data_IF_896212984522
#
_entry.id   IF_896212984522
#
_cell.length_a   1.000
_cell.length_b   1.000
_cell.length_c   1.000
_cell.angle_alpha   90.00
_cell.angle_beta   90.00
_cell.angle_gamma   90.00
#
_symmetry.space_group_name_H-M   'P 1'
#
loop_
_entity.id
_entity.type
_entity.pdbx_description
1 polymer ?
#
# COMPACT_ATOMS: atom_id res chain seq x y z
N UNK A 1 -2.57 13.17 3.71
CA UNK A 1 -1.59 12.08 3.10
C UNK A 1 -2.89 11.32 2.21
N UNK A 2 -3.34 11.99 1.19
CA UNK A 2 -4.52 11.25 0.10
C UNK A 2 -3.80 11.13 -1.16
N UNK A 3 -2.25 11.10 -1.19
CA UNK A 3 -1.17 11.12 -3.00
C UNK A 3 -0.29 9.89 -3.12
N UNK A 4 0.04 9.47 -1.29
CA UNK A 4 1.37 8.31 -2.08
C UNK A 4 0.97 6.94 -2.48
N UNK A 5 -0.10 6.71 -2.74
CA UNK A 5 -0.66 5.21 -3.58
C UNK A 5 -0.81 6.04 -5.10
N UNK A 6 -1.72 7.39 -5.05
CA UNK A 6 -1.95 7.74 -6.68
C UNK A 6 -0.25 8.39 -7.39
N UNK A 7 0.70 9.00 -7.07
CA UNK A 7 1.72 9.18 -7.39
C UNK A 7 2.62 7.84 -7.44
N UNK A 8 2.72 7.24 -6.70
CA UNK A 8 3.47 5.82 -7.21
C UNK A 8 2.51 5.01 -8.37
N UNK A 9 1.57 4.87 -8.60
CA UNK A 9 0.67 4.24 -9.34
C UNK A 9 1.26 5.05 -10.97
N UNK A 10 0.93 6.52 -10.66
CA UNK A 10 1.41 7.81 -11.85
C UNK A 10 2.39 6.98 -12.75
N UNK A 11 4.04 7.33 -11.21
CA UNK A 11 5.55 6.56 -11.62
C UNK A 11 5.56 6.03 -12.37
N UNK A 12 4.75 4.51 -11.77
CA UNK A 12 4.72 3.48 -12.43
C UNK A 12 4.15 3.31 -13.98
N UNK A 13 3.38 3.50 -13.74
CA UNK A 13 2.54 3.98 -15.29
C UNK A 13 3.62 4.77 -16.20
N UNK A 14 4.47 5.70 -15.67
CA UNK A 14 5.03 6.12 -16.75
C UNK A 14 6.20 5.67 -16.77
N UNK A 15 6.89 4.85 -16.15
CA UNK A 15 8.20 4.06 -16.40
C UNK A 15 8.03 2.95 -17.49
N UNK A 16 6.33 3.02 -17.81
CA UNK A 16 6.04 1.54 -19.16
C UNK A 16 6.12 2.73 -20.11
N UNK A 17 6.22 3.90 -20.15
CA UNK A 17 6.36 5.10 -21.29
C UNK A 17 4.63 5.49 -21.71
N UNK A 18 3.51 4.86 -20.66
CA UNK A 18 2.31 5.03 -21.65
C UNK A 18 1.76 6.26 -20.87
N UNK A 19 1.08 6.72 -21.58
CA UNK A 19 0.48 7.98 -21.22
C UNK A 19 -0.82 7.26 -20.35
N UNK A 20 -1.87 8.18 -20.01
CA UNK A 20 -2.55 7.67 -19.21
C UNK A 20 -4.18 6.97 -20.04
N UNK A 21 -4.08 8.02 -21.24
CA UNK A 21 -5.24 7.41 -21.83
C UNK A 21 -5.11 6.14 -22.54
N UNK A 22 -3.17 5.69 -23.13
CA UNK A 22 -3.06 4.59 -24.07
C UNK A 22 -3.32 3.12 -22.86
N UNK A 23 -2.64 3.88 -21.57
CA UNK A 23 -2.59 2.80 -20.32
C UNK A 23 -3.88 2.23 -19.90
N UNK A 24 -5.12 2.91 -19.92
CA UNK A 24 -6.51 2.97 -19.91
C UNK A 24 -7.17 2.18 -20.91
N UNK A 25 -7.16 2.34 -22.53
CA UNK A 25 -7.20 1.54 -23.80
C UNK A 25 -6.75 0.17 -23.31
N UNK A 26 -5.57 -0.11 -23.11
CA UNK A 26 -4.72 -1.29 -23.35
C UNK A 26 -5.24 -2.29 -22.38
N UNK A 27 -5.72 -1.58 -21.13
CA UNK A 27 -6.16 -2.33 -20.04
C UNK A 27 -7.56 -2.15 -19.45
N UNK A 28 -8.44 -1.70 -20.72
CA UNK A 28 -9.59 -1.51 -20.37
C UNK A 28 -10.19 -0.97 -18.86
N UNK A 29 -9.47 0.11 -18.39
CA UNK A 29 -9.58 1.24 -17.22
C UNK A 29 -10.10 2.07 -17.95
N UNK A 30 -11.19 2.37 -16.50
CA UNK A 30 -11.83 4.11 -17.19
C UNK A 30 -10.62 5.14 -16.80
N UNK A 31 -10.50 5.85 -17.95
CA UNK A 31 -9.70 7.42 -17.38
C UNK A 31 -10.23 8.34 -16.71
N UNK A 32 -11.77 8.33 -15.90
CA UNK A 32 -12.04 8.98 -15.06
C UNK A 32 -11.18 8.52 -13.62
N UNK A 33 -10.92 7.59 -13.41
CA UNK A 33 -11.14 6.98 -12.06
C UNK A 33 -9.75 6.66 -12.40
N UNK A 34 -8.96 6.82 -13.21
CA UNK A 34 -7.50 6.54 -13.07
C UNK A 34 -6.77 7.75 -12.85
N UNK A 35 -7.18 8.83 -13.63
CA UNK A 35 -6.71 10.41 -13.48
C UNK A 35 -7.41 10.84 -12.04
N UNK A 36 -8.44 10.30 -11.68
CA UNK A 36 -8.25 10.71 -9.97
C UNK A 36 -8.12 10.24 -9.23
N UNK A 37 -7.73 9.04 -9.07
CA UNK A 37 -6.74 8.59 -8.40
C UNK A 37 -5.47 8.21 -8.42
N UNK A 38 -5.00 8.58 -9.02
CA UNK A 38 -3.44 9.52 -9.49
C UNK A 38 -3.17 10.71 -8.88
N UNK A 39 -4.20 11.57 -9.06
CA UNK A 39 -4.46 12.82 -8.38
C UNK A 39 -4.82 12.83 -7.16
N UNK A 40 -4.85 11.39 -6.37
CA UNK A 40 -5.65 11.23 -5.49
C UNK A 40 -6.90 11.47 -4.79
N UNK A 41 -7.44 11.72 -5.36
CA UNK A 41 -8.86 12.81 -5.54
C UNK A 41 -10.09 11.64 -4.95
N UNK A 42 -9.47 10.15 -5.23
CA UNK A 42 -10.30 9.17 -4.63
C UNK A 42 -8.93 8.35 -4.45
N UNK A 43 -9.69 7.37 -3.42
CA UNK A 43 -9.00 6.26 -2.62
C UNK A 43 -8.79 5.00 -3.57
N UNK A 44 -7.52 4.12 -3.72
CA UNK A 44 -7.43 3.10 -4.52
C UNK A 44 -8.97 2.18 -4.49
N UNK A 45 -9.11 1.37 -4.87
CA UNK A 45 -10.33 0.22 -4.49
C UNK A 45 -9.26 -0.91 -3.67
N UNK A 46 -10.78 -0.99 -2.49
CA UNK A 46 -10.94 -1.90 -1.67
C UNK A 46 -10.44 -3.51 -2.15
N UNK A 47 -11.15 -3.76 -3.27
CA UNK A 47 -11.07 -4.90 -4.02
C UNK A 47 -9.82 -5.10 -4.67
N UNK A 48 -9.28 -6.78 -3.89
CA UNK A 48 -8.30 -7.22 -4.28
C UNK A 48 -7.76 -7.57 -5.68
N UNK A 49 -9.46 -7.91 -6.53
CA UNK A 49 -9.07 -7.96 -7.50
C UNK A 49 -9.11 -7.08 -8.19
N UNK A 50 -9.00 -5.56 -8.07
CA UNK A 50 -9.13 -4.94 -8.93
C UNK A 50 -7.64 -4.32 -8.84
N UNK A 51 -7.43 -4.59 -7.79
CA UNK A 51 -5.84 -3.91 -7.07
C UNK A 51 -4.78 -4.75 -8.14
N UNK A 52 -4.93 -6.51 -8.17
CA UNK A 52 -4.26 -7.25 -8.82
C UNK A 52 -4.45 -7.19 -10.38
N UNK A 53 -5.50 -6.77 -10.63
CA UNK A 53 -5.35 -6.17 -12.38
C UNK A 53 -4.47 -5.15 -12.71
N UNK A 54 -4.50 -3.79 -11.82
CA UNK A 54 -3.36 -2.66 -11.55
C UNK A 54 -2.01 -3.21 -11.63
N UNK A 55 -1.51 -4.36 -10.96
CA UNK A 55 -0.63 -4.33 -10.24
C UNK A 55 0.33 -5.34 -11.52
N UNK A 56 -1.06 -6.29 -12.56
CA UNK A 56 -0.77 -7.02 -13.29
C UNK A 56 -0.30 -5.69 -14.92
N UNK A 57 -1.25 -4.82 -14.84
CA UNK A 57 -1.08 -3.95 -16.30
C UNK A 57 0.08 -3.28 -15.65
N UNK A 58 0.69 -3.19 -14.86
CA UNK A 58 1.98 -1.95 -14.17
C UNK A 58 3.13 -3.10 -14.57
N UNK A 59 2.85 -4.04 -14.91
CA UNK A 59 4.15 -4.90 -14.93
C UNK A 59 4.71 -5.99 -13.60
N UNK A 60 3.92 -5.42 -12.28
CA UNK A 60 4.60 -5.77 -10.86
C UNK A 60 5.04 -7.00 -10.92
N UNK A 61 6.26 -7.20 -10.44
CA UNK A 61 6.92 -9.09 -10.63
C UNK A 61 6.04 -9.78 -9.04
N UNK A 62 4.78 -10.27 -8.91
CA UNK A 62 4.35 -10.83 -7.72
C UNK A 62 5.32 -10.97 -6.96
N UNK A 63 4.71 -11.11 -5.40
CA UNK A 63 5.92 -10.87 -4.39
C UNK A 63 7.44 -10.03 -4.18
N UNK A 64 7.55 -9.50 -5.52
CA UNK A 64 8.62 -8.55 -5.76
C UNK A 64 8.66 -7.42 -4.92
N UNK A 65 9.90 -6.16 -4.51
CA UNK A 65 9.76 -5.02 -3.61
C UNK A 65 8.60 -4.38 -4.50
N UNK A 66 8.48 -3.95 -5.87
CA UNK A 66 7.36 -2.54 -5.74
C UNK A 66 5.79 -3.12 -5.34
N UNK A 67 6.16 -4.51 -5.86
CA UNK A 67 4.61 -5.25 -5.33
C UNK A 67 3.68 -5.00 -4.06
N UNK A 68 4.99 -5.52 -3.25
CA UNK A 68 4.88 -5.34 -1.46
C UNK A 68 4.61 -3.91 -1.26
N UNK A 69 5.01 -2.95 -2.37
CA UNK A 69 5.13 -1.56 -2.12
C UNK A 69 4.34 -0.71 -2.78
N UNK A 70 3.29 -1.62 -3.41
CA UNK A 70 2.15 -1.04 -4.07
C UNK A 70 0.69 -1.64 -2.94
N UNK A 71 0.94 -2.66 -3.07
CA UNK A 71 -0.17 -2.79 -2.42
C UNK A 71 -0.22 -2.69 -0.28
N UNK A 72 1.20 -2.45 -0.01
CA UNK A 72 1.20 -2.00 1.34
C UNK A 72 0.59 -0.29 1.28
N UNK A 73 0.74 0.71 0.20
CA UNK A 73 0.60 1.82 0.01
C UNK A 73 -1.12 1.95 -0.31
N UNK A 74 -1.60 0.72 -0.96
CA UNK A 74 -3.11 0.93 -1.11
C UNK A 74 -3.76 0.91 0.08
N UNK A 75 -3.41 -0.28 0.88
CA UNK A 75 -4.02 -0.66 2.10
C UNK A 75 -4.23 0.36 2.66
N UNK A 76 -2.72 1.25 3.17
CA UNK A 76 -2.37 2.28 3.87
C UNK A 76 -3.02 3.37 3.43
N UNK A 77 -3.69 4.06 2.17
CA UNK A 77 -4.23 4.88 1.79
C UNK A 77 -5.92 4.80 2.01
N UNK A 78 -6.17 3.63 2.15
CA UNK A 78 -7.90 3.24 2.31
C UNK A 78 -7.76 2.95 4.08
N UNK A 79 -6.92 3.36 4.72
CA UNK A 79 -7.04 3.64 6.37
C UNK A 79 -6.93 1.87 6.80
N UNK A 80 -6.54 1.25 6.24
CA UNK A 80 -6.26 -0.30 6.53
C UNK A 80 -4.90 -0.91 6.70
N UNK A 81 -5.14 -2.29 7.74
CA UNK A 81 -3.31 -2.16 7.55
C UNK A 81 -3.32 -3.28 6.78
N UNK A 82 -1.88 -3.31 5.90
CA UNK A 82 -1.71 -4.17 4.77
C UNK A 82 -1.88 -5.70 5.24
N UNK A 83 -2.42 -6.75 4.48
CA UNK A 83 -2.23 -7.79 4.56
C UNK A 83 -1.55 -9.16 5.21
N UNK A 84 -0.12 -8.44 4.95
CA UNK A 84 1.30 -9.24 4.95
C UNK A 84 1.22 -8.61 6.85
N UNK A 85 1.14 -7.42 6.88
CA UNK A 85 1.02 -7.80 8.59
C UNK A 85 -0.11 -8.02 9.44
N UNK A 86 -1.35 -8.09 8.91
CA UNK A 86 -2.72 -8.86 9.27
C UNK A 86 -2.10 -10.51 9.28
N UNK A 87 -1.32 -10.79 8.52
CA UNK A 87 -0.95 -12.73 8.39
C UNK A 87 -0.15 -12.78 9.80
N UNK A 88 0.54 -12.09 9.96
CA UNK A 88 1.75 -12.41 11.15
C UNK A 88 1.18 -12.00 12.43
N UNK A 89 0.80 -12.88 13.04
CA UNK A 89 0.09 -12.94 14.41
C UNK A 89 0.89 -12.30 15.53
N UNK A 90 2.63 -12.45 15.60
CA UNK A 90 3.22 -12.20 16.70
C UNK A 90 3.69 -10.28 16.47
N UNK A 91 3.53 -9.80 15.03
CA UNK A 91 3.34 -8.58 14.58
C UNK A 91 1.67 -7.43 15.26
N UNK A 92 0.90 -8.20 14.97
CA UNK A 92 -0.43 -8.14 15.22
C UNK A 92 -0.49 -8.31 16.86
N UNK A 93 0.12 -8.86 17.62
CA UNK A 93 0.16 -8.96 18.93
C UNK A 93 0.66 -7.85 19.77
N UNK A 94 1.63 -7.14 19.14
CA UNK A 94 2.53 -6.25 19.57
C UNK A 94 1.84 -4.73 18.99
N UNK A 95 1.19 -4.54 17.56
CA UNK A 95 0.55 -3.52 17.56
C UNK A 95 -0.37 -2.31 18.45
N UNK A 96 -0.62 -2.97 19.35
CA UNK A 96 -1.41 -2.34 20.39
C UNK A 96 -0.40 -1.67 21.39
N UNK A 97 0.60 -2.31 21.84
CA UNK A 97 1.64 -1.69 22.32
C UNK A 97 2.33 -0.11 21.40
N UNK A 98 2.68 -0.51 20.16
CA UNK A 98 2.74 0.44 19.39
C UNK A 98 1.92 1.76 18.83
N UNK A 99 0.84 1.36 18.98
CA UNK A 99 -0.54 2.48 18.89
C UNK A 99 -0.37 3.23 20.51
N UNK A 100 -0.68 2.65 21.14
CA UNK A 100 -0.28 3.79 22.36
C UNK A 100 0.55 4.07 22.99
N UNK A 101 1.98 3.92 22.40
CA UNK A 101 2.93 4.81 22.25
C UNK A 101 2.94 6.11 21.53
N UNK A 102 2.18 5.68 20.20
CA UNK A 102 1.98 6.66 19.31
C UNK A 102 0.91 7.97 19.78
N UNK A 103 0.32 7.19 20.46
CA UNK A 103 -0.77 8.36 21.03
C UNK A 103 -0.53 9.04 21.97
N UNK A 104 0.63 8.70 22.47
CA UNK A 104 1.37 9.79 23.58
C UNK A 104 1.40 8.89 24.89
N UNK A 105 0.83 7.68 24.80
CA UNK A 105 1.49 6.74 26.49
C UNK A 105 2.13 5.77 26.08
N UNK A 106 3.80 6.42 26.77
CA UNK A 106 5.03 5.77 27.24
C UNK A 106 4.88 4.44 27.23
N UNK A 107 5.30 3.16 26.61
CA UNK A 107 5.39 2.19 26.74
C UNK A 107 6.05 2.00 27.73
N UNK A 108 6.66 0.43 28.21
CA UNK A 108 8.08 0.17 28.90
C UNK A 108 9.59 0.08 27.90
N UNK A 109 10.40 0.32 28.46
CA UNK A 109 11.39 -0.23 27.45
C UNK A 109 11.61 -1.47 26.85
N UNK A 110 11.12 -2.51 28.00
CA UNK A 110 11.06 -3.67 27.21
C UNK A 110 9.82 -4.23 26.22
N UNK A 111 9.01 -3.59 26.20
CA UNK A 111 8.04 -3.55 25.19
C UNK A 111 8.22 -3.35 23.81
N UNK A 112 9.19 -1.88 23.76
CA UNK A 112 9.90 -1.29 22.86
C UNK A 112 10.88 -2.00 22.00
N UNK A 113 11.50 -2.66 23.15
CA UNK A 113 12.49 -4.10 22.93
C UNK A 113 12.12 -4.90 21.72
N UNK A 114 11.06 -5.44 22.45
CA UNK A 114 10.10 -6.57 22.09
C UNK A 114 10.06 -6.12 20.59
N UNK A 115 9.61 -4.68 19.74
CA UNK A 115 9.03 -4.55 18.61
C UNK A 115 9.78 -4.17 18.28
N UNK A 116 11.26 -3.73 18.22
CA UNK A 116 12.44 -3.67 17.74
C UNK A 116 12.95 -4.53 17.04
N UNK A 117 12.82 -5.82 17.76
CA UNK A 117 13.08 -7.15 17.60
C UNK A 117 12.33 -8.00 16.56
N UNK A 118 10.80 -7.68 16.70
CA UNK A 118 9.87 -7.72 15.69
C UNK A 118 10.32 -7.51 14.27
N UNK A 119 10.51 -6.40 14.35
CA UNK A 119 10.52 -5.33 13.03
C UNK A 119 11.78 -5.88 12.13
N UNK A 120 13.51 -6.37 12.87
CA UNK A 120 14.39 -6.10 12.53
C UNK A 120 14.50 -7.22 11.51
N UNK A 121 13.30 -8.46 12.16
CA UNK A 121 13.86 -10.13 12.03
C UNK A 121 12.43 -10.38 10.99
N UNK A 122 12.17 -9.08 10.25
CA UNK A 122 10.90 -9.47 9.42
C UNK A 122 10.76 -9.11 7.91
#
# INVERSE_FOLDING_TARGET
MANEFGAYFMQLRMSLRKTLRQFCLDNRFDPGNISRMERGLISPSTSDKVLQRYAEALKLSPKGPEWNRFFSLAATSAGKIPKRVLANKELMAELPVLFMALSGKKPSVEKLRRIIKIVKES
#
